data_IF_858868262374
#
_entry.id   IF_858868262374
#
_cell.length_a   1.000
_cell.length_b   1.000
_cell.length_c   1.000
_cell.angle_alpha   90.00
_cell.angle_beta   90.00
_cell.angle_gamma   90.00
#
_symmetry.space_group_name_H-M   'P 1'
#
loop_
_entity.id
_entity.type
_entity.pdbx_description
1 polymer ?
#
# COMPACT_ATOMS: atom_id res chain seq x y z
N UNK A 1 9.39 20.23 31.99
CA UNK A 1 9.72 20.62 31.15
C UNK A 1 10.98 19.64 29.85
N UNK A 2 11.47 18.62 30.24
CA UNK A 2 12.73 17.96 29.69
C UNK A 2 11.97 16.92 29.13
N UNK A 3 11.02 16.53 29.36
CA UNK A 3 10.03 14.85 28.81
C UNK A 3 9.27 15.62 26.97
N UNK A 4 8.78 16.82 27.19
CA UNK A 4 8.43 16.79 25.71
C UNK A 4 9.99 17.03 25.02
N UNK A 5 11.20 17.43 25.32
CA UNK A 5 12.40 17.12 24.37
C UNK A 5 12.52 15.49 23.84
N UNK A 6 12.20 14.88 25.00
CA UNK A 6 12.26 12.85 24.43
C UNK A 6 11.17 12.83 24.19
N UNK A 7 10.14 12.91 23.59
CA UNK A 7 9.12 13.29 23.00
C UNK A 7 9.32 13.48 21.49
N UNK A 8 10.10 14.30 21.06
CA UNK A 8 10.47 14.24 19.42
C UNK A 8 10.95 13.53 19.00
N UNK A 9 11.64 12.43 19.57
CA UNK A 9 12.29 11.59 18.54
C UNK A 9 11.13 10.51 18.03
N UNK A 10 10.80 9.75 19.26
CA UNK A 10 9.53 9.38 19.04
C UNK A 10 8.25 9.50 17.82
N UNK A 11 7.80 11.01 17.96
CA UNK A 11 6.97 11.73 17.13
C UNK A 11 7.69 11.57 15.10
N UNK A 12 8.75 11.75 15.65
CA UNK A 12 9.87 11.60 14.04
C UNK A 12 9.07 10.50 13.77
N UNK A 13 9.40 9.41 14.35
CA UNK A 13 9.65 7.94 14.18
C UNK A 13 8.41 7.79 13.64
N UNK A 14 7.15 8.26 14.00
CA UNK A 14 5.60 8.30 13.98
C UNK A 14 5.48 8.82 12.81
N UNK A 15 5.88 9.85 12.31
CA UNK A 15 5.52 10.56 11.28
C UNK A 15 6.09 9.89 10.06
N UNK A 16 7.32 9.50 9.91
CA UNK A 16 7.87 8.52 9.08
C UNK A 16 7.10 7.35 8.61
N UNK A 17 6.89 6.15 10.15
CA UNK A 17 5.97 5.39 9.57
C UNK A 17 4.86 5.65 8.66
N UNK A 18 4.04 6.70 9.48
CA UNK A 18 2.47 7.28 8.91
C UNK A 18 3.24 7.38 7.03
N UNK A 19 4.30 8.25 7.18
CA UNK A 19 4.49 8.30 5.33
C UNK A 19 4.28 7.48 4.36
N UNK A 20 5.53 6.50 5.31
CA UNK A 20 5.66 4.95 4.56
C UNK A 20 4.34 4.40 4.57
N UNK A 21 3.63 4.18 5.32
CA UNK A 21 2.20 3.75 5.37
C UNK A 21 0.89 4.31 3.92
N UNK A 22 1.10 5.52 4.18
CA UNK A 22 0.60 6.35 3.35
C UNK A 22 0.84 6.19 1.94
N UNK A 23 2.61 5.96 1.92
CA UNK A 23 3.01 5.96 0.81
C UNK A 23 2.66 4.51 -0.18
N UNK A 24 2.30 3.28 0.88
CA UNK A 24 2.40 2.56 0.69
C UNK A 24 0.83 2.22 0.04
N UNK A 25 -0.19 2.62 0.80
CA UNK A 25 -1.35 2.52 0.84
C UNK A 25 -1.98 3.10 -1.01
N UNK A 26 -1.24 4.52 -1.41
CA UNK A 26 -1.54 5.15 -2.33
C UNK A 26 -0.91 4.22 -3.75
N UNK A 27 0.33 3.51 -3.44
CA UNK A 27 0.71 2.27 -4.74
C UNK A 27 -0.29 1.37 -4.69
N UNK A 28 -0.86 0.67 -3.61
CA UNK A 28 -1.69 -0.57 -3.67
C UNK A 28 -3.29 0.44 -4.41
N UNK A 29 -3.44 1.46 -4.37
CA UNK A 29 -4.48 1.98 -5.13
C UNK A 29 -4.79 2.24 -6.21
N UNK A 30 -3.09 2.74 -6.46
CA UNK A 30 -2.56 3.15 -8.10
C UNK A 30 -2.69 1.58 -8.48
N UNK A 31 -2.02 0.48 -8.40
CA UNK A 31 -1.79 -0.67 -8.51
C UNK A 31 -3.51 -1.58 -9.38
N UNK A 32 -4.35 -1.36 -8.16
CA UNK A 32 -5.78 -1.63 -8.18
C UNK A 32 -6.67 -0.93 -9.43
N UNK A 33 -6.15 0.37 -9.33
CA UNK A 33 -6.73 1.08 -10.60
C UNK A 33 -6.31 0.92 -11.94
N UNK A 34 -4.32 0.40 -11.93
CA UNK A 34 -4.37 0.09 -13.18
C UNK A 34 -4.62 -1.75 -13.98
N UNK A 35 -4.80 -2.46 -12.85
CA UNK A 35 -5.30 -3.41 -13.03
C UNK A 35 -6.66 -3.25 -13.58
N UNK A 36 -8.25 -2.55 -13.01
CA UNK A 36 -8.83 -2.44 -13.25
C UNK A 36 -9.08 -1.56 -15.11
N UNK A 37 -8.34 -0.57 -14.96
CA UNK A 37 -7.80 -0.67 -16.28
C UNK A 37 -7.44 -1.51 -17.63
N UNK A 38 -6.71 -1.91 -17.29
CA UNK A 38 -6.07 -3.32 -18.07
C UNK A 38 -7.30 -3.95 -18.25
N UNK A 39 -8.12 -4.85 -17.34
CA UNK A 39 -9.33 -5.57 -17.27
C UNK A 39 -10.14 -4.83 -18.48
N UNK A 40 -10.57 -3.22 -18.63
CA UNK A 40 -11.20 -2.73 -19.49
C UNK A 40 -10.63 -2.81 -20.72
N UNK A 41 -9.45 -2.69 -21.14
CA UNK A 41 -8.60 -2.64 -21.77
C UNK A 41 -8.82 -3.86 -22.94
N UNK A 42 -8.97 -4.77 -21.88
CA UNK A 42 -8.12 -6.56 -22.34
C UNK A 42 -9.95 -7.46 -22.75
N UNK A 43 -10.85 -6.57 -22.03
CA UNK A 43 -12.28 -6.98 -22.53
C UNK A 43 -12.41 -6.22 -23.63
N UNK A 44 -12.31 -4.76 -24.28
CA UNK A 44 -12.75 -4.58 -25.45
C UNK A 44 -11.64 -5.18 -26.37
N UNK A 45 -10.71 -5.67 -26.03
CA UNK A 45 -9.46 -6.55 -27.41
C UNK A 45 -10.23 -7.78 -27.54
N UNK A 46 -11.07 -7.84 -26.68
CA UNK A 46 -11.65 -9.24 -26.68
C UNK A 46 -10.97 -10.29 -26.22
N UNK A 47 -10.09 -10.10 -24.93
CA UNK A 47 -9.30 -11.36 -24.30
C UNK A 47 -10.14 -12.29 -23.73
N UNK A 48 -9.80 -13.15 -23.55
CA UNK A 48 -10.73 -14.80 -23.08
C UNK A 48 -11.03 -14.43 -21.78
N UNK A 49 -9.72 -14.16 -20.58
CA UNK A 49 -10.40 -13.58 -19.48
C UNK A 49 -9.41 -12.36 -18.69
N UNK A 50 -10.34 -11.59 -19.75
CA UNK A 50 -9.78 -9.54 -18.75
C UNK A 50 -9.79 -9.77 -17.39
N UNK A 51 -10.93 -10.18 -16.78
CA UNK A 51 -11.08 -10.09 -15.01
C UNK A 51 -9.62 -10.68 -14.61
N UNK A 52 -9.20 -11.74 -15.28
CA UNK A 52 -7.66 -12.03 -13.89
C UNK A 52 -6.69 -11.13 -13.81
N UNK A 53 -6.72 -10.11 -14.64
CA UNK A 53 -6.13 -8.83 -14.35
C UNK A 53 -6.52 -8.24 -12.68
N UNK A 54 -7.71 -8.13 -12.38
CA UNK A 54 -8.15 -7.54 -10.88
C UNK A 54 -8.01 -8.68 -10.10
N UNK A 55 -8.66 -9.71 -10.33
CA UNK A 55 -8.52 -10.78 -9.42
C UNK A 55 -6.60 -10.89 -8.68
N UNK A 56 -5.96 -10.88 -9.74
CA UNK A 56 -4.66 -10.96 -9.38
C UNK A 56 -4.19 -9.70 -8.56
N UNK A 57 -4.87 -8.78 -8.93
CA UNK A 57 -4.90 -7.37 -7.95
C UNK A 57 -5.22 -7.75 -6.91
N UNK A 58 -6.39 -8.09 -6.76
CA UNK A 58 -7.35 -7.98 -5.75
C UNK A 58 -6.30 -8.83 -3.89
N UNK A 59 -5.90 -9.95 -4.96
CA UNK A 59 -5.51 -11.09 -4.18
C UNK A 59 -3.96 -10.59 -3.49
N UNK A 60 -3.08 -9.73 -4.31
CA UNK A 60 -1.61 -9.44 -3.93
C UNK A 60 -2.05 -8.20 -3.23
N UNK A 61 -2.92 -7.30 -3.19
CA UNK A 61 -3.52 -6.50 -2.10
C UNK A 61 -3.93 -7.18 -0.72
N UNK A 62 -4.68 -7.98 -0.91
CA UNK A 62 -5.05 -9.11 0.46
C UNK A 62 -4.55 -9.76 1.07
N UNK A 63 -2.87 -10.12 0.31
CA UNK A 63 -2.06 -10.98 0.92
C UNK A 63 -1.30 -9.69 1.48
N UNK A 64 -1.21 -8.36 1.58
CA UNK A 64 -0.29 -7.48 2.16
C UNK A 64 -0.45 -7.31 3.52
N UNK A 65 0.60 -7.28 4.46
CA UNK A 65 0.22 -6.82 6.12
C UNK A 65 1.04 -6.02 6.30
N UNK A 66 0.62 -4.77 6.73
CA UNK A 66 1.70 -3.92 7.20
C UNK A 66 2.68 -4.07 8.27
N UNK A 67 3.44 -3.60 8.23
CA UNK A 67 4.74 -4.41 9.10
C UNK A 67 4.52 -4.05 11.01
N UNK A 68 4.16 -4.43 11.48
CA UNK A 68 4.38 -4.20 13.55
C UNK A 68 4.67 -3.11 13.80
N UNK A 69 4.42 -2.80 14.74
CA UNK A 69 5.08 -1.28 15.36
C UNK A 69 6.38 -1.30 16.15
N UNK A 70 7.09 -2.90 16.04
CA UNK A 70 8.61 -2.87 16.57
C UNK A 70 9.34 -3.46 15.67
N UNK A 71 8.89 -3.98 14.23
CA UNK A 71 9.99 -4.02 13.59
C UNK A 71 10.64 -3.53 12.56
N UNK A 72 11.00 -2.21 13.30
CA UNK A 72 11.69 -0.80 12.51
C UNK A 72 13.09 -0.07 13.46
N UNK A 73 13.47 -1.38 14.52
CA UNK A 73 14.12 -0.78 15.68
C UNK A 73 15.34 -1.64 15.67
N UNK A 74 16.10 -2.55 14.94
CA UNK A 74 17.25 -2.65 14.67
C UNK A 74 18.20 -1.77 13.35
#
# INVERSE_FOLDING_TARGET
>A
MWTAVGDIPVMLAEIDRLARLLTHTRWDFADLLAAARATLSAHHDGEADPLSYLRDAVAEHQAWAPPGDGELAE
#
